data_IF_795547640857
#
_entry.id   IF_795547640857
#
_cell.length_a   1.000
_cell.length_b   1.000
_cell.length_c   1.000
_cell.angle_alpha   90.00
_cell.angle_beta   90.00
_cell.angle_gamma   90.00
#
_symmetry.space_group_name_H-M   'P 1'
#
loop_
_entity.id
_entity.type
_entity.pdbx_description
1 polymer ?
#
# COMPACT_ATOMS: atom_id res chain seq x y z
N UNK A 1 35.82 -25.61 19.59
CA UNK A 1 35.68 -25.23 18.31
C UNK A 1 33.77 -25.11 18.63
N UNK A 2 33.98 -23.74 19.15
CA UNK A 2 32.42 -23.38 19.47
C UNK A 2 31.07 -23.23 17.96
N UNK A 3 30.47 -24.10 18.39
CA UNK A 3 29.35 -23.81 17.25
C UNK A 3 28.35 -22.38 16.72
N UNK A 4 28.39 -21.84 15.75
CA UNK A 4 27.34 -20.70 15.32
C UNK A 4 26.15 -20.80 15.52
N UNK A 5 25.61 -20.74 16.34
CA UNK A 5 23.96 -20.31 16.01
C UNK A 5 23.74 -19.39 15.07
N UNK A 6 23.05 -20.11 14.25
CA UNK A 6 22.52 -18.82 13.24
C UNK A 6 20.58 -18.99 13.49
N UNK A 7 20.44 -17.88 13.99
CA UNK A 7 19.09 -17.34 14.23
C UNK A 7 18.96 -16.13 13.29
N UNK A 8 17.77 -16.33 12.47
CA UNK A 8 17.53 -14.84 11.18
C UNK A 8 16.00 -14.30 11.80
N UNK A 9 16.91 -13.19 13.48
CA UNK A 9 16.05 -12.17 13.96
C UNK A 9 15.86 -11.32 12.46
N UNK A 10 14.54 -10.95 12.56
CA UNK A 10 14.08 -9.33 12.45
C UNK A 10 15.08 -8.68 11.73
N UNK A 11 15.08 -8.48 10.62
CA UNK A 11 15.93 -6.75 10.35
C UNK A 11 15.05 -6.24 8.96
N UNK A 12 14.18 -5.30 8.84
CA UNK A 12 13.99 -3.97 8.00
C UNK A 12 13.52 -4.07 6.81
N UNK A 13 12.31 -3.80 6.34
CA UNK A 13 11.66 -2.76 5.72
C UNK A 13 10.70 -2.48 6.10
N UNK A 14 11.17 -1.26 6.89
CA UNK A 14 10.99 0.39 6.40
C UNK A 14 11.01 0.98 5.04
N UNK A 15 9.81 0.34 3.80
CA UNK A 15 10.08 1.46 3.07
C UNK A 15 10.09 2.85 2.82
N UNK A 16 10.66 3.22 2.07
CA UNK A 16 10.64 5.01 1.97
C UNK A 16 9.69 5.98 2.11
N UNK A 17 9.68 7.11 3.16
CA UNK A 17 8.26 7.11 3.47
C UNK A 17 8.31 8.63 2.26
N UNK A 18 7.12 7.86 1.72
CA UNK A 18 6.49 9.18 0.70
C UNK A 18 6.32 10.30 1.37
N UNK A 19 7.44 10.94 1.08
CA UNK A 19 6.99 12.59 1.32
C UNK A 19 5.82 13.08 0.68
N UNK A 20 5.05 13.36 1.12
CA UNK A 20 3.90 14.40 0.16
C UNK A 20 4.61 15.65 0.31
N UNK A 21 4.39 16.27 -1.15
CA UNK A 21 4.59 17.70 -1.31
C UNK A 21 3.66 18.70 -0.21
N UNK A 22 4.44 19.84 0.33
CA UNK A 22 4.19 20.34 1.18
C UNK A 22 2.52 21.27 0.01
N UNK A 23 1.50 21.67 0.98
CA UNK A 23 0.70 22.39 0.18
C UNK A 23 1.07 24.02 -0.35
N UNK A 24 0.72 24.47 -1.20
CA UNK A 24 1.11 25.46 -2.24
C UNK A 24 0.19 27.06 -0.75
N UNK A 25 1.03 27.75 -0.70
CA UNK A 25 0.56 28.76 0.46
C UNK A 25 -0.24 29.44 -0.13
N UNK A 26 -0.82 29.84 0.80
CA UNK A 26 -2.62 30.78 0.04
C UNK A 26 -2.32 31.64 -0.55
N UNK A 27 -3.30 32.22 -1.18
CA UNK A 27 -2.98 33.76 -2.03
C UNK A 27 -3.33 34.82 -1.20
N UNK A 28 -2.05 35.83 -1.21
CA UNK A 28 -2.35 37.12 -0.41
C UNK A 28 -3.42 37.42 -0.12
N UNK A 29 -3.96 38.59 0.76
CA UNK A 29 -5.68 39.37 0.63
C UNK A 29 -5.54 40.38 -0.68
N UNK A 30 -6.51 40.42 -1.54
CA UNK A 30 -6.42 41.06 -1.86
C UNK A 30 -7.21 42.64 -1.60
N UNK A 31 -6.25 43.67 -0.95
CA UNK A 31 -6.78 44.35 -0.79
C UNK A 31 -7.81 45.35 -1.30
N UNK A 32 -8.63 45.94 -1.07
CA UNK A 32 -10.04 46.33 -1.26
C UNK A 32 -9.51 47.81 -2.00
N UNK A 33 -10.04 48.28 -3.03
CA UNK A 33 -10.51 49.47 -3.53
C UNK A 33 -9.39 51.19 -3.36
N UNK A 34 -9.02 51.56 -4.08
CA UNK A 34 -8.74 52.60 -4.22
C UNK A 34 -9.53 53.72 -4.73
N UNK A 35 -11.06 54.31 -4.48
CA UNK A 35 -11.36 55.23 -5.14
C UNK A 35 -11.03 56.79 -5.11
N UNK A 36 -10.61 57.52 -6.08
CA UNK A 36 -10.34 59.26 -5.64
C UNK A 36 -11.17 59.29 -6.79
N UNK A 37 -12.29 60.14 -6.18
CA UNK A 37 -13.51 61.06 -6.98
C UNK A 37 -12.42 62.06 -7.93
N UNK A 38 -13.62 62.52 -9.04
CA UNK A 38 -13.30 64.61 -8.45
C UNK A 38 -12.64 65.22 -8.10
N UNK A 39 -11.84 66.02 -8.98
CA UNK A 39 -11.47 67.47 -8.31
C UNK A 39 -11.87 68.06 -9.56
N UNK A 40 -12.70 68.90 -8.98
CA UNK A 40 -13.35 70.25 -9.84
C UNK A 40 -12.20 71.24 -10.17
N UNK A 41 -12.46 71.98 -11.28
CA UNK A 41 -11.56 72.82 -12.08
C UNK A 41 -12.20 73.91 -11.20
N UNK A 42 -10.49 74.99 -10.97
CA UNK A 42 -10.72 76.48 -10.49
C UNK A 42 -11.71 77.11 -11.71
N UNK A 43 -12.68 77.52 -11.04
CA UNK A 43 -13.15 78.99 -12.16
C UNK A 43 -12.04 80.15 -12.22
N UNK A 44 -11.78 80.64 -13.04
CA UNK A 44 -10.98 82.05 -14.03
C UNK A 44 -11.97 83.09 -13.69
N UNK A 45 -12.14 83.80 -12.88
CA UNK A 45 -12.92 85.32 -12.59
C UNK A 45 -12.41 85.72 -13.80
N UNK A 46 -12.96 86.27 -15.13
CA UNK A 46 -12.75 87.34 -16.02
C UNK A 46 -13.80 88.52 -15.71
N UNK A 47 -12.89 89.79 -15.58
CA UNK A 47 -13.40 90.87 -15.34
C UNK A 47 -13.78 91.48 -16.83
N UNK A 48 -14.99 91.79 -16.93
CA UNK A 48 -15.53 92.42 -18.39
C UNK A 48 -15.40 94.35 -18.41
N UNK A 49 -14.73 94.69 -19.49
CA UNK A 49 -14.98 95.87 -19.86
C UNK A 49 -15.72 96.80 -20.38
N UNK A 50 -16.55 96.86 -19.35
CA UNK A 50 -18.08 97.52 -19.66
C UNK A 50 -18.59 98.59 -18.59
N UNK A 51 -17.47 98.68 -17.81
CA UNK A 51 -18.24 99.86 -16.63
C UNK A 51 -17.46 101.40 -16.90
N UNK A 52 -16.92 101.66 -18.10
CA UNK A 52 -16.49 103.46 -18.17
C UNK A 52 -18.28 103.68 -19.10
N UNK A 53 -18.83 104.96 -18.90
CA UNK A 53 -19.53 105.77 -19.69
C UNK A 53 -21.39 105.90 -19.34
N UNK A 54 -21.49 105.65 -18.04
CA UNK A 54 -22.67 106.62 -17.89
C UNK A 54 -22.42 107.32 -16.75
N UNK A 55 -21.62 108.37 -16.52
CA UNK A 55 -22.15 110.04 -16.09
C UNK A 55 -22.14 111.05 -16.55
N UNK A 56 -23.49 111.97 -16.50
CA UNK A 56 -23.43 113.22 -16.92
C UNK A 56 -23.37 113.72 -18.36
N UNK A 57 -24.98 113.35 -18.64
CA UNK A 57 -26.24 114.38 -19.43
C UNK A 57 -27.64 114.15 -18.78
N UNK A 58 -27.58 115.69 -18.10
CA UNK A 58 -29.06 115.97 -17.87
C UNK A 58 -29.55 116.74 -17.09
N UNK A 59 -30.16 117.74 -17.75
CA UNK A 59 -31.31 118.58 -17.22
C UNK A 59 -30.89 120.52 -17.45
N UNK A 60 -31.11 120.52 -18.11
CA UNK A 60 -32.07 121.95 -18.71
C UNK A 60 -32.75 122.01 -20.13
N UNK A 61 -33.66 122.56 -20.19
CA UNK A 61 -34.10 122.96 -21.59
C UNK A 61 -34.51 124.17 -21.63
N UNK A 62 -34.89 124.43 -22.67
CA UNK A 62 -35.89 125.98 -23.33
C UNK A 62 -35.48 126.99 -23.54
N UNK A 63 -34.51 127.46 -24.70
CA UNK A 63 -35.22 128.64 -25.24
C UNK A 63 -34.55 128.59 -26.66
N UNK A 64 -35.26 128.84 -28.22
CA UNK A 64 -34.90 128.43 -29.05
C UNK A 64 -34.72 129.99 -29.61
N UNK A 65 -34.45 130.05 -30.96
CA UNK A 65 -33.98 131.33 -32.08
C UNK A 65 -32.92 131.01 -32.79
N UNK A 66 -33.47 131.26 -34.15
CA UNK A 66 -33.11 131.70 -35.94
C UNK A 66 -32.03 131.83 -35.76
N UNK A 67 -31.64 131.48 -37.20
CA UNK A 67 -30.58 131.22 -37.91
C UNK A 67 -30.07 133.19 -38.10
N UNK A 68 -28.63 132.53 -38.66
CA UNK A 68 -27.55 133.81 -39.21
C UNK A 68 -26.98 133.38 -39.81
N UNK A 69 -26.80 133.81 -41.07
CA UNK A 69 -25.47 133.89 -42.01
C UNK A 69 -24.59 134.65 -41.76
N UNK A 70 -23.53 134.31 -41.64
CA UNK A 70 -22.12 135.18 -41.38
C UNK A 70 -21.37 133.94 -41.39
N UNK A 71 -20.13 134.31 -42.54
CA UNK A 71 -18.82 133.84 -42.94
C UNK A 71 -18.19 132.64 -42.35
N UNK A 72 -18.02 131.42 -42.72
CA UNK A 72 -17.28 129.88 -41.96
C UNK A 72 -15.99 130.69 -41.43
N UNK A 73 -15.74 130.58 -40.19
CA UNK A 73 -14.20 130.93 -39.36
C UNK A 73 -13.89 129.60 -39.76
N UNK A 74 -12.70 130.00 -40.04
CA UNK A 74 -11.43 129.42 -40.96
C UNK A 74 -11.22 128.75 -39.61
N UNK A 75 -10.36 127.18 -39.26
CA UNK A 75 -10.51 126.09 -38.71
C UNK A 75 -9.51 126.85 -37.61
N UNK A 76 -10.00 127.22 -36.09
CA UNK A 76 -8.96 127.36 -35.23
C UNK A 76 -7.75 126.68 -34.93
N UNK A 77 -6.47 127.10 -34.90
CA UNK A 77 -5.69 126.47 -34.93
C UNK A 77 -5.50 125.12 -33.95
N UNK A 78 -6.28 125.53 -32.59
CA UNK A 78 -6.51 124.80 -31.65
C UNK A 78 -7.31 123.12 -32.02
N UNK A 79 -8.01 123.60 -32.79
CA UNK A 79 -8.93 122.21 -33.67
C UNK A 79 -8.05 120.87 -34.75
N UNK A 80 -6.58 122.05 -35.15
CA UNK A 80 -6.36 120.81 -36.16
C UNK A 80 -5.10 120.02 -34.94
N UNK A 81 -4.80 120.66 -33.75
CA UNK A 81 -3.90 119.97 -32.50
C UNK A 81 -4.98 119.16 -32.02
N UNK A 82 -6.32 118.93 -31.99
CA UNK A 82 -7.16 118.00 -31.41
C UNK A 82 -7.42 116.79 -32.39
N UNK A 83 -7.48 117.07 -33.72
CA UNK A 83 -7.38 116.50 -34.67
C UNK A 83 -6.24 115.55 -35.10
N UNK A 84 -5.10 116.15 -35.24
CA UNK A 84 -3.56 115.44 -35.32
C UNK A 84 -3.47 114.38 -34.21
N UNK A 85 -4.12 114.66 -32.89
CA UNK A 85 -4.03 113.74 -31.71
C UNK A 85 -5.05 113.01 -31.89
N UNK A 86 -6.16 113.01 -32.16
CA UNK A 86 -6.87 112.05 -32.65
C UNK A 86 -6.88 111.20 -33.46
N UNK A 87 -6.03 111.52 -34.90
CA UNK A 87 -5.72 110.79 -36.01
C UNK A 87 -4.62 109.51 -35.08
N UNK A 88 -3.55 110.39 -34.56
CA UNK A 88 -2.33 109.98 -34.19
C UNK A 88 -2.90 108.88 -32.83
N UNK A 89 -3.79 108.51 -32.04
CA UNK A 89 -4.18 107.94 -30.91
C UNK A 89 -5.38 106.72 -32.03
N UNK A 90 -5.95 107.34 -32.93
CA UNK A 90 -6.54 106.29 -33.33
C UNK A 90 -5.50 105.12 -34.59
N UNK A 91 -4.54 106.14 -34.98
CA UNK A 91 -3.45 104.95 -35.71
C UNK A 91 -2.50 104.44 -34.77
N UNK A 92 -2.22 104.60 -33.36
CA UNK A 92 -1.60 103.93 -32.19
C UNK A 92 -2.87 102.85 -32.05
N UNK A 93 -3.44 103.25 -31.52
CA UNK A 93 -5.16 101.62 -31.29
C UNK A 93 -4.89 101.25 -32.51
N UNK A 94 -4.87 101.77 -34.27
CA UNK A 94 -4.66 100.60 -34.48
C UNK A 94 -3.88 99.70 -34.65
N UNK A 95 -2.31 100.53 -34.57
CA UNK A 95 -1.19 100.11 -34.53
C UNK A 95 -0.96 98.75 -33.55
N UNK A 96 -1.94 98.99 -32.28
CA UNK A 96 -2.06 98.13 -30.69
C UNK A 96 -2.77 97.12 -31.52
N UNK A 97 -3.38 97.25 -32.36
CA UNK A 97 -4.60 96.41 -32.77
C UNK A 97 -3.96 95.61 -33.62
N UNK A 98 -3.07 94.77 -33.43
CA UNK A 98 -2.37 93.58 -34.03
C UNK A 98 -3.19 92.39 -33.95
N UNK A 99 -4.55 92.43 -34.54
CA UNK A 99 -5.61 91.38 -33.75
C UNK A 99 -5.07 90.02 -34.78
N UNK A 100 -4.80 90.12 -36.11
CA UNK A 100 -3.94 89.42 -36.96
C UNK A 100 -2.96 88.87 -36.13
N UNK A 101 -2.12 89.11 -35.16
CA UNK A 101 -0.88 88.64 -34.35
C UNK A 101 -1.53 87.54 -33.62
N UNK A 102 -2.06 88.33 -32.28
CA UNK A 102 -2.76 87.41 -31.29
C UNK A 102 -4.06 86.82 -31.46
N UNK A 103 -4.92 86.74 -32.76
CA UNK A 103 -5.42 85.35 -33.23
C UNK A 103 -4.29 84.31 -33.99
N UNK A 104 -3.46 84.38 -34.90
CA UNK A 104 -2.61 83.63 -35.20
C UNK A 104 -1.73 82.73 -34.01
N UNK A 105 -1.84 83.92 -33.06
CA UNK A 105 -0.88 82.67 -31.94
C UNK A 105 -2.46 82.15 -30.98
N UNK A 106 -3.29 82.64 -30.80
CA UNK A 106 -4.37 82.26 -30.46
C UNK A 106 -4.67 80.55 -31.65
N UNK A 107 -4.73 80.24 -32.52
CA UNK A 107 -4.75 79.65 -33.21
C UNK A 107 -3.89 78.15 -33.52
N UNK A 108 -2.61 79.23 -33.35
CA UNK A 108 -1.00 78.14 -33.04
C UNK A 108 -1.83 76.85 -31.77
N UNK A 109 -1.69 77.82 -30.97
CA UNK A 109 -2.29 77.30 -29.51
C UNK A 109 -3.32 76.37 -29.65
N UNK A 110 -4.67 76.75 -30.32
CA UNK A 110 -5.62 75.66 -30.29
C UNK A 110 -5.06 74.56 -31.57
N UNK A 111 -4.19 74.77 -32.21
CA UNK A 111 -3.75 73.38 -33.07
C UNK A 111 -3.05 72.61 -32.47
N UNK A 112 -1.97 73.01 -31.36
CA UNK A 112 -1.29 72.60 -30.56
C UNK A 112 -1.88 71.56 -29.58
N UNK A 113 -2.99 72.31 -28.91
CA UNK A 113 -4.12 71.60 -27.86
C UNK A 113 -5.00 70.81 -28.73
N UNK A 114 -5.27 70.76 -29.80
CA UNK A 114 -5.80 69.45 -30.67
C UNK A 114 -4.68 68.28 -30.95
N UNK A 115 -3.82 68.89 -30.97
CA UNK A 115 -2.43 67.41 -31.18
C UNK A 115 -2.23 66.86 -29.97
N UNK A 116 -2.68 67.23 -28.73
CA UNK A 116 -2.43 66.98 -27.71
C UNK A 116 -3.21 66.35 -27.41
N UNK A 117 -5.02 67.16 -27.31
CA UNK A 117 -5.83 65.64 -27.27
C UNK A 117 -5.92 64.36 -28.06
N UNK A 118 -5.63 64.62 -29.69
CA UNK A 118 -5.62 63.33 -30.43
C UNK A 118 -4.25 62.15 -29.96
N UNK A 119 -2.88 63.11 -29.48
CA UNK A 119 -2.19 61.90 -28.70
C UNK A 119 -2.83 61.14 -27.43
N UNK A 120 -3.83 62.51 -26.56
CA UNK A 120 -4.32 61.68 -25.39
C UNK A 120 -4.91 60.66 -26.18
N UNK A 121 -6.19 60.34 -26.72
CA UNK A 121 -7.45 59.97 -27.16
C UNK A 121 -6.57 58.49 -27.64
N UNK A 122 -5.30 58.54 -28.60
CA UNK A 122 -4.44 57.33 -29.07
C UNK A 122 -3.87 56.85 -27.98
N UNK A 123 -3.51 57.46 -26.56
CA UNK A 123 -3.00 56.80 -25.80
C UNK A 123 -4.46 56.15 -24.87
N UNK A 124 -5.36 57.02 -24.82
CA UNK A 124 -6.33 55.86 -23.84
C UNK A 124 -7.30 54.78 -24.65
N UNK A 125 -7.33 54.84 -26.42
CA UNK A 125 -7.43 53.54 -26.81
C UNK A 125 -6.64 52.63 -26.63
N UNK A 126 -5.32 52.95 -26.80
CA UNK A 126 -4.71 51.79 -26.40
C UNK A 126 -4.45 50.85 -24.94
N UNK A 127 -4.60 52.12 -23.61
CA UNK A 127 -5.25 51.91 -22.69
C UNK A 127 -6.56 50.83 -22.42
N UNK A 128 -6.91 51.30 -23.09
CA UNK A 128 -8.13 49.96 -23.00
C UNK A 128 -7.80 48.62 -23.86
N UNK A 129 -7.33 48.78 -24.49
CA UNK A 129 -6.95 47.40 -24.82
C UNK A 129 -6.36 46.10 -24.02
N UNK A 130 -5.62 46.95 -23.38
CA UNK A 130 -4.49 46.37 -22.11
C UNK A 130 -5.50 45.34 -20.98
N UNK A 131 -6.60 46.20 -20.59
CA UNK A 131 -7.47 45.01 -19.79
C UNK A 131 -8.13 44.31 -20.24
N UNK A 132 -8.40 43.73 -21.70
CA UNK A 132 -9.32 43.15 -22.79
C UNK A 132 -8.25 42.49 -22.68
N UNK A 133 -6.92 42.27 -23.06
CA UNK A 133 -6.10 41.26 -23.39
C UNK A 133 -5.95 40.73 -21.64
N UNK A 134 -5.77 41.53 -20.71
CA UNK A 134 -5.15 40.68 -19.65
C UNK A 134 -6.51 40.00 -19.01
N UNK A 135 -7.85 40.19 -19.19
CA UNK A 135 -9.35 38.97 -19.22
C UNK A 135 -8.66 37.87 -20.06
N UNK A 136 -8.42 38.06 -21.36
CA UNK A 136 -8.12 37.16 -22.27
C UNK A 136 -7.25 35.91 -21.59
N UNK A 137 -5.90 36.66 -20.86
CA UNK A 137 -5.05 35.97 -20.09
C UNK A 137 -5.55 35.18 -19.14
N UNK A 138 -6.38 36.00 -18.52
CA UNK A 138 -6.58 35.13 -17.35
C UNK A 138 -7.60 33.76 -17.58
N UNK A 139 -8.56 34.11 -18.72
CA UNK A 139 -9.36 33.15 -19.53
C UNK A 139 -8.30 31.75 -19.60
N UNK A 140 -7.18 32.21 -20.49
CA UNK A 140 -6.09 30.48 -21.02
C UNK A 140 -5.51 30.69 -19.76
N UNK A 141 -5.30 30.75 -18.85
CA UNK A 141 -4.61 30.81 -17.51
C UNK A 141 -5.60 29.74 -16.87
N UNK A 142 -6.63 30.25 -16.40
CA UNK A 142 -7.81 28.93 -15.90
C UNK A 142 -7.98 27.73 -16.88
N UNK A 143 -7.84 27.70 -17.79
CA UNK A 143 -8.36 27.04 -18.92
C UNK A 143 -7.02 26.11 -18.89
N UNK A 144 -6.10 26.37 -18.85
CA UNK A 144 -4.81 25.77 -18.28
C UNK A 144 -4.64 25.14 -17.25
N UNK A 145 -5.18 25.31 -16.31
CA UNK A 145 -5.27 24.96 -14.56
C UNK A 145 -6.08 23.32 -14.80
N UNK A 146 -7.14 24.14 -15.81
CA UNK A 146 -8.36 23.10 -15.67
C UNK A 146 -7.72 21.41 -16.34
N UNK A 147 -6.82 21.73 -17.54
CA UNK A 147 -6.57 20.68 -18.02
C UNK A 147 -5.43 20.08 -17.25
N UNK A 148 -4.22 20.57 -16.75
CA UNK A 148 -3.51 20.13 -15.81
C UNK A 148 -4.06 19.67 -14.41
N UNK A 149 -5.28 19.92 -14.15
CA UNK A 149 -5.88 19.24 -12.91
C UNK A 149 -6.44 17.92 -13.73
N UNK A 150 -7.15 17.83 -14.74
CA UNK A 150 -7.96 16.50 -15.36
C UNK A 150 -6.57 15.81 -16.34
N UNK A 151 -5.12 16.12 -16.21
CA UNK A 151 -4.35 15.32 -16.67
C UNK A 151 -3.66 14.49 -15.39
N UNK A 152 -3.24 14.96 -14.13
CA UNK A 152 -2.99 14.75 -12.83
C UNK A 152 -3.91 13.34 -12.24
N UNK A 153 -5.22 13.89 -12.66
CA UNK A 153 -6.45 12.98 -12.00
C UNK A 153 -5.98 11.58 -13.23
N UNK A 154 -6.15 12.28 -14.80
CA UNK A 154 -5.82 10.56 -15.54
C UNK A 154 -4.74 9.97 -15.19
N UNK A 155 -3.71 10.19 -14.73
CA UNK A 155 -2.29 10.04 -14.37
C UNK A 155 -2.54 9.15 -12.93
N UNK A 156 -3.37 9.31 -12.03
CA UNK A 156 -3.94 8.59 -10.99
C UNK A 156 -4.52 7.43 -11.21
N UNK A 157 -5.77 8.20 -11.96
CA UNK A 157 -6.52 6.92 -12.57
C UNK A 157 -5.86 5.55 -13.17
N UNK A 158 -4.93 5.94 -14.22
CA UNK A 158 -4.04 4.91 -14.91
C UNK A 158 -3.34 4.26 -13.65
N UNK A 159 -2.34 4.81 -12.87
CA UNK A 159 -1.61 4.65 -12.00
C UNK A 159 -2.36 3.34 -10.90
N UNK A 160 -3.65 3.91 -10.35
CA UNK A 160 -5.15 2.97 -10.07
C UNK A 160 -4.95 1.75 -11.11
N UNK A 161 -5.22 1.74 -12.19
CA UNK A 161 -5.87 0.44 -13.00
C UNK A 161 -4.35 -0.48 -12.79
N UNK A 162 -2.90 0.30 -13.39
CA UNK A 162 -1.94 -1.03 -13.44
C UNK A 162 -1.78 -1.37 -12.19
N UNK A 163 -2.49 -0.76 -10.60
CA UNK A 163 -2.17 -1.42 -9.29
C UNK A 163 -2.81 -2.66 -9.60
N UNK A 164 -4.50 -2.09 -9.62
CA UNK A 164 -5.36 -3.37 -9.89
C UNK A 164 -4.66 -4.68 -10.22
N UNK A 165 -4.46 -4.17 -12.03
CA UNK A 165 -4.01 -5.25 -13.02
C UNK A 165 -2.55 -5.87 -12.45
N UNK A 166 -1.47 -5.55 -11.58
CA UNK A 166 -0.55 -6.16 -10.63
C UNK A 166 -1.16 -7.07 -9.70
N UNK A 167 -2.07 -6.53 -9.23
CA UNK A 167 -2.72 -7.34 -7.64
C UNK A 167 -3.46 -8.79 -8.88
N UNK A 168 -3.98 -8.50 -9.76
CA UNK A 168 -4.49 -9.27 -10.30
C UNK A 168 -4.07 -10.51 -10.71
N UNK A 169 -2.70 -10.00 -11.12
CA UNK A 169 -1.57 -11.17 -11.64
C UNK A 169 -0.84 -11.77 -10.40
N UNK A 170 -1.16 -10.83 -9.77
CA UNK A 170 -0.22 -11.50 -8.20
C UNK A 170 -1.19 -12.79 -7.83
N UNK A 171 -2.42 -12.64 -7.84
CA UNK A 171 -3.22 -13.33 -7.10
C UNK A 171 -3.19 -14.28 -8.20
N UNK A 172 -3.36 -14.40 -9.43
CA UNK A 172 -2.90 -15.84 -10.15
C UNK A 172 -2.18 -16.71 -9.83
N UNK A 173 -0.86 -15.96 -10.27
CA UNK A 173 0.20 -16.77 -9.80
C UNK A 173 0.55 -17.19 -8.42
N UNK A 174 -0.33 -16.54 -7.28
CA UNK A 174 -0.20 -17.28 -6.16
C UNK A 174 -0.73 -18.23 -5.86
N UNK A 175 -2.33 -17.98 -6.92
CA UNK A 175 -3.23 -19.42 -6.77
C UNK A 175 -2.33 -20.94 -7.48
N UNK A 176 -1.53 -20.38 -8.83
CA UNK A 176 -0.84 -21.60 -9.10
C UNK A 176 -0.56 -21.60 -8.24
N UNK A 177 0.96 -21.20 -7.65
CA UNK A 177 2.20 -21.51 -6.94
C UNK A 177 1.40 -22.44 -5.68
N UNK A 178 -0.20 -22.05 -5.01
CA UNK A 178 -0.56 -23.07 -3.76
C UNK A 178 -1.18 -24.50 -4.76
N UNK A 179 -1.73 -24.67 -6.03
CA UNK A 179 -2.10 -25.21 -6.94
C UNK A 179 -1.09 -26.76 -6.66
N UNK A 180 0.29 -26.11 -7.85
CA UNK A 180 1.38 -26.91 -7.31
C UNK A 180 1.78 -27.62 -6.01
N UNK A 181 2.10 -26.25 -4.73
CA UNK A 181 2.37 -27.16 -3.56
C UNK A 181 1.05 -28.14 -2.80
N UNK A 182 -0.45 -28.31 -3.31
CA UNK A 182 -1.09 -29.04 -2.97
C UNK A 182 -0.84 -29.91 -3.76
N UNK A 183 -0.87 -30.31 -4.64
CA UNK A 183 -0.01 -31.27 -5.73
C UNK A 183 0.70 -32.05 -5.18
N UNK A 184 1.91 -31.75 -4.70
CA UNK A 184 3.40 -31.88 -4.01
C UNK A 184 3.16 -32.50 -2.54
N UNK A 185 1.87 -31.96 -2.07
CA UNK A 185 1.70 -32.74 -0.35
C UNK A 185 0.54 -33.72 -0.99
N UNK A 186 0.00 -33.79 -2.25
CA UNK A 186 -0.80 -35.11 -1.92
C UNK A 186 0.09 -36.34 -2.42
N UNK A 187 1.11 -36.39 -3.36
CA UNK A 187 1.72 -37.20 -4.26
C UNK A 187 2.69 -37.07 -2.79
N UNK A 188 3.16 -36.74 -1.70
CA UNK A 188 3.93 -37.26 -0.81
C UNK A 188 2.81 -37.35 0.52
N UNK A 189 1.63 -37.76 0.38
CA UNK A 189 0.88 -38.17 1.29
C UNK A 189 0.42 -39.98 0.54
N UNK A 190 0.54 -39.66 -0.77
CA UNK A 190 0.53 -41.21 -1.56
C UNK A 190 1.27 -42.06 -0.84
N UNK A 191 2.58 -41.40 -1.12
CA UNK A 191 4.34 -42.07 -0.75
C UNK A 191 3.80 -42.58 0.61
N UNK A 192 3.34 -41.79 1.26
CA UNK A 192 3.70 -42.34 2.69
C UNK A 192 2.77 -43.55 3.47
N UNK A 193 1.14 -43.05 2.48
CA UNK A 193 -0.04 -44.41 2.56
C UNK A 193 0.83 -45.58 1.73
N UNK A 194 1.78 -45.60 0.93
CA UNK A 194 2.14 -46.61 0.23
C UNK A 194 3.19 -47.37 1.03
N UNK A 195 3.97 -46.64 1.64
CA UNK A 195 5.01 -47.10 2.69
C UNK A 195 4.74 -47.91 3.77
N UNK A 196 3.60 -47.27 4.61
CA UNK A 196 2.67 -47.59 5.62
C UNK A 196 2.36 -48.78 5.68
N UNK A 197 1.51 -49.41 4.43
CA UNK A 197 1.09 -50.54 3.74
C UNK A 197 2.01 -51.51 3.85
N UNK A 198 3.24 -51.01 2.78
CA UNK A 198 4.43 -52.12 3.21
C UNK A 198 5.08 -51.99 4.20
N UNK A 199 5.04 -51.50 5.08
CA UNK A 199 5.68 -51.30 6.45
C UNK A 199 5.09 -52.09 7.56
N UNK A 200 3.29 -52.12 7.63
CA UNK A 200 2.59 -53.13 8.36
C UNK A 200 2.52 -54.94 7.50
N UNK A 201 2.79 -54.71 5.96
CA UNK A 201 2.55 -56.19 5.44
C UNK A 201 3.72 -56.66 5.41
N UNK A 202 5.19 -56.01 5.92
CA UNK A 202 6.63 -56.81 6.27
C UNK A 202 6.47 -57.10 7.39
N UNK A 203 6.04 -56.60 8.35
CA UNK A 203 6.19 -56.74 9.86
C UNK A 203 5.05 -57.70 10.10
N UNK A 204 3.78 -57.85 9.59
CA UNK A 204 2.93 -59.12 9.62
C UNK A 204 3.57 -60.17 9.10
N UNK A 205 4.15 -60.27 7.76
CA UNK A 205 5.12 -61.33 7.21
C UNK A 205 6.31 -61.71 8.46
N UNK A 206 7.17 -60.85 8.53
CA UNK A 206 7.87 -61.23 9.90
C UNK A 206 7.14 -62.10 10.74
N UNK A 207 6.43 -61.60 11.89
CA UNK A 207 5.72 -62.31 12.43
C UNK A 207 5.13 -63.74 12.26
N UNK A 208 4.45 -63.41 11.20
CA UNK A 208 3.93 -64.85 11.05
C UNK A 208 5.19 -66.05 10.69
N UNK A 209 5.97 -65.10 10.23
CA UNK A 209 7.78 -66.73 9.88
C UNK A 209 7.95 -67.10 11.10
N UNK A 210 7.96 -66.22 12.28
CA UNK A 210 8.15 -66.31 13.68
C UNK A 210 7.39 -66.97 14.40
N UNK A 211 6.14 -66.59 14.38
CA UNK A 211 5.28 -68.11 14.63
C UNK A 211 4.93 -69.20 14.34
N UNK A 212 5.35 -69.56 12.74
CA UNK A 212 5.50 -70.49 12.02
C UNK A 212 6.76 -71.19 12.45
N UNK A 213 8.21 -70.94 12.91
CA UNK A 213 9.37 -71.31 12.83
C UNK A 213 9.17 -71.87 14.56
N UNK A 214 8.58 -71.75 15.59
CA UNK A 214 8.30 -71.65 16.51
C UNK A 214 7.12 -73.18 16.96
N UNK A 215 6.19 -73.02 15.86
CA UNK A 215 5.29 -74.24 15.99
C UNK A 215 5.58 -75.02 15.54
N UNK A 216 6.76 -75.50 14.09
CA UNK A 216 7.52 -76.43 13.24
C UNK A 216 8.33 -77.10 14.52
N UNK A 217 9.05 -76.79 15.48
CA UNK A 217 9.50 -77.58 16.48
C UNK A 217 8.86 -78.00 17.22
N UNK A 218 8.01 -77.66 17.62
CA UNK A 218 6.48 -77.55 19.08
C UNK A 218 6.32 -79.07 18.14
N UNK A 219 5.59 -79.48 17.11
CA UNK A 219 5.13 -80.09 16.54
C UNK A 219 5.77 -81.22 16.61
N UNK A 220 7.12 -80.94 16.20
CA UNK A 220 7.87 -82.37 15.79
C UNK A 220 8.52 -83.13 17.27
N UNK A 221 8.87 -82.04 18.33
CA UNK A 221 8.79 -82.37 20.00
C UNK A 221 7.25 -83.19 20.36
N UNK A 222 6.46 -82.30 19.52
CA UNK A 222 5.15 -83.30 20.49
C UNK A 222 4.99 -84.76 20.18
N UNK A 223 5.40 -84.84 18.33
CA UNK A 223 5.15 -86.27 18.17
C UNK A 223 6.45 -86.89 18.40
N UNK A 224 8.03 -86.68 18.43
CA UNK A 224 8.61 -86.87 19.17
C UNK A 224 8.54 -87.51 20.39
N UNK A 225 8.07 -86.71 21.66
CA UNK A 225 7.54 -87.20 22.65
C UNK A 225 6.52 -88.39 23.00
N UNK A 226 5.06 -87.98 21.91
CA UNK A 226 4.32 -89.31 21.77
C UNK A 226 4.74 -90.39 21.13
N UNK A 227 5.81 -90.55 20.11
CA UNK A 227 6.55 -92.03 20.00
C UNK A 227 7.31 -91.85 21.19
N UNK A 228 7.60 -91.98 21.69
CA UNK A 228 8.57 -92.23 23.20
C UNK A 228 7.40 -92.75 24.17
N UNK A 229 6.35 -91.75 24.62
CA UNK A 229 5.29 -92.17 25.06
C UNK A 229 4.62 -93.65 25.13
N UNK A 230 4.63 -93.85 23.38
CA UNK A 230 4.27 -95.22 22.93
C UNK A 230 4.50 -96.38 22.92
N UNK A 231 6.18 -96.10 22.72
CA UNK A 231 7.14 -96.90 22.77
C UNK A 231 7.49 -97.73 24.33
N UNK A 232 7.46 -96.45 25.38
CA UNK A 232 7.38 -97.58 26.96
C UNK A 232 6.19 -97.80 27.22
N UNK A 233 5.01 -97.27 26.83
CA UNK A 233 3.89 -98.06 26.65
C UNK A 233 3.59 -99.86 26.10
N UNK A 234 4.27 -99.72 25.49
CA UNK A 234 4.08 -100.68 24.59
C UNK A 234 5.25 -101.90 25.22
N UNK A 235 6.45 -101.28 25.52
CA UNK A 235 7.52 -102.30 26.71
C UNK A 235 6.40 -102.65 27.68
N UNK A 236 6.39 -101.82 28.62
CA UNK A 236 5.60 -101.98 29.89
C UNK A 236 4.60 -103.04 29.25
N UNK A 237 3.83 -102.82 28.24
CA UNK A 237 3.19 -104.22 27.79
C UNK A 237 3.42 -105.36 27.80
N UNK A 238 4.32 -105.51 26.39
CA UNK A 238 4.97 -106.58 26.71
C UNK A 238 6.08 -107.26 27.58
N UNK A 239 6.44 -106.62 28.89
CA UNK A 239 7.05 -107.43 30.44
C UNK A 239 6.02 -107.36 30.92
N UNK A 240 4.81 -107.05 30.90
CA UNK A 240 3.91 -107.40 32.13
C UNK A 240 2.79 -108.59 31.81
N UNK A 241 2.93 -108.74 30.37
CA UNK A 241 2.40 -110.18 29.71
C UNK A 241 3.55 -111.33 29.86
N UNK A 242 5.08 -110.94 29.63
CA UNK A 242 6.14 -112.16 29.98
C UNK A 242 5.93 -112.26 31.21
N UNK A 243 5.50 -111.47 32.57
CA UNK A 243 5.74 -111.67 33.94
C UNK A 243 4.39 -112.43 34.49
N UNK A 244 3.17 -112.03 33.46
CA UNK A 244 1.94 -112.74 33.72
C UNK A 244 2.14 -114.32 33.16
N UNK A 245 3.01 -114.63 31.72
CA UNK A 245 3.20 -115.58 31.39
C UNK A 245 4.06 -116.25 32.40
N UNK A 246 5.24 -116.08 32.96
CA UNK A 246 5.96 -116.26 34.00
C UNK A 246 5.53 -116.40 35.39
N UNK A 247 4.32 -116.25 35.28
CA UNK A 247 3.09 -117.08 36.84
C UNK A 247 2.13 -117.81 36.67
N UNK A 248 1.83 -117.77 34.77
CA UNK A 248 1.26 -118.89 34.79
C UNK A 248 2.04 -119.96 34.80
N UNK A 249 3.43 -119.80 34.19
CA UNK A 249 4.28 -121.42 34.32
C UNK A 249 4.61 -121.40 35.43
N UNK A 250 4.78 -120.96 36.51
CA UNK A 250 5.08 -121.09 37.58
C UNK A 250 3.74 -121.63 38.90
N UNK A 251 2.97 -120.89 38.63
CA UNK A 251 1.60 -121.97 38.86
C UNK A 251 1.37 -122.95 38.51
N UNK A 252 1.99 -124.06 37.09
CA UNK A 252 1.56 -125.12 36.31
C UNK A 252 2.70 -125.99 36.91
N UNK A 253 3.86 -125.23 36.96
CA UNK A 253 4.79 -126.38 37.68
C UNK A 253 5.17 -126.95 38.99
N UNK A 254 4.12 -126.23 39.75
CA UNK A 254 4.13 -126.29 41.18
C UNK A 254 2.75 -127.36 41.37
N UNK A 255 3.46 -128.33 40.98
CA UNK A 255 2.26 -129.76 41.74
C UNK A 255 2.32 -130.02 43.56
N UNK A 256 2.93 -128.84 43.78
CA UNK A 256 3.00 -128.55 45.39
C UNK A 256 3.62 -127.55 46.12
N UNK A 257 2.29 -127.03 46.80
CA UNK A 257 2.09 -125.25 47.62
C UNK A 257 2.80 -124.71 48.43
N UNK A 258 3.55 -125.70 48.89
CA UNK A 258 4.83 -125.69 50.07
C UNK A 258 5.91 -125.62 49.38
N UNK A 259 6.17 -126.32 48.46
CA UNK A 259 7.92 -125.38 47.47
C UNK A 259 7.27 -124.24 46.91
N UNK A 260 6.59 -123.98 46.25
CA UNK A 260 6.30 -122.84 45.46
C UNK A 260 6.47 -121.40 46.89
N UNK A 261 6.02 -121.61 47.85
CA UNK A 261 6.11 -120.92 49.02
C UNK A 261 7.35 -120.45 49.45
N UNK A 262 8.30 -121.36 49.89
CA UNK A 262 9.69 -121.77 50.14
C UNK A 262 10.28 -120.75 48.71
N UNK A 263 9.85 -120.78 47.28
CA UNK A 263 10.74 -120.77 46.14
C UNK A 263 10.24 -119.10 46.21
N UNK A 264 9.14 -118.86 46.66
CA UNK A 264 9.01 -117.05 46.96
C UNK A 264 9.49 -116.20 47.66
N UNK A 265 9.48 -116.96 48.88
CA UNK A 265 9.77 -116.41 50.30
C UNK A 265 11.42 -116.48 50.00
N UNK A 266 12.04 -117.46 49.61
CA UNK A 266 13.57 -117.08 49.10
C UNK A 266 13.95 -115.64 47.87
N UNK A 267 13.21 -115.72 47.02
CA UNK A 267 13.53 -114.83 46.28
C UNK A 267 12.96 -113.39 46.00
N UNK A 268 11.79 -114.01 47.34
CA UNK A 268 11.61 -111.61 48.02
C UNK A 268 12.44 -111.34 49.47
N UNK A 269 13.28 -112.65 49.53
CA UNK A 269 14.21 -111.98 50.90
C UNK A 269 15.78 -111.73 49.38
N UNK A 270 16.00 -112.44 48.41
CA UNK A 270 16.95 -112.01 47.80
C UNK A 270 16.97 -110.45 46.92
N UNK A 271 15.43 -110.08 46.45
CA UNK A 271 15.49 -109.04 46.19
C UNK A 271 14.94 -107.77 46.93
N UNK A 272 14.62 -108.60 48.23
CA UNK A 272 14.77 -106.95 49.45
C UNK A 272 15.95 -106.57 49.58
N UNK A 273 16.94 -107.27 49.77
CA UNK A 273 18.50 -107.52 49.90
C UNK A 273 19.04 -106.32 49.06
N UNK A 274 18.95 -106.70 48.00
CA UNK A 274 19.34 -106.91 46.61
C UNK A 274 18.77 -105.29 46.46
N UNK A 275 17.58 -104.53 46.71
CA UNK A 275 16.25 -103.23 46.94
C UNK A 275 17.42 -102.32 48.12
N UNK A 276 17.49 -103.38 49.11
CA UNK A 276 18.47 -102.13 50.21
C UNK A 276 19.92 -101.87 49.92
N UNK A 277 20.15 -102.65 49.41
CA UNK A 277 22.22 -102.47 49.00
C UNK A 277 21.86 -101.86 47.69
N UNK A 278 20.87 -101.44 46.74
CA UNK A 278 20.91 -100.36 45.96
C UNK A 278 20.22 -98.95 46.73
N UNK A 279 19.67 -98.97 47.35
CA UNK A 279 18.78 -98.00 47.99
C UNK A 279 20.40 -97.14 49.46
N UNK A 280 21.26 -97.80 49.43
CA UNK A 280 22.54 -97.33 50.62
C UNK A 280 23.15 -96.97 49.51
N UNK A 281 23.30 -97.87 48.79
CA UNK A 281 24.59 -97.66 48.00
C UNK A 281 24.15 -95.83 47.41
N UNK A 282 22.87 -95.75 46.78
CA UNK A 282 22.23 -94.40 46.41
C UNK A 282 22.03 -93.59 47.49
N UNK A 283 21.84 -93.94 48.63
CA UNK A 283 21.88 -92.93 49.65
C UNK A 283 23.37 -92.87 50.14
N UNK A 284 24.56 -93.43 50.20
CA UNK A 284 25.99 -93.40 50.10
C UNK A 284 25.97 -92.02 48.89
N UNK A 285 25.70 -92.28 47.98
CA UNK A 285 26.17 -91.52 47.30
C UNK A 285 26.05 -90.26 46.69
N UNK A 286 24.28 -90.09 47.68
CA UNK A 286 23.98 -88.59 47.89
C UNK A 286 24.68 -88.03 48.88
N UNK A 287 24.48 -88.83 50.35
CA UNK A 287 25.52 -88.07 51.45
C UNK A 287 27.13 -87.42 50.86
N UNK A 288 27.77 -88.26 50.12
CA UNK A 288 29.23 -87.88 49.81
C UNK A 288 29.01 -86.90 49.06
N UNK A 289 28.19 -86.60 48.27
CA UNK A 289 27.95 -85.45 47.13
C UNK A 289 27.28 -83.98 47.85
N UNK A 290 26.96 -84.54 49.36
CA UNK A 290 26.31 -83.39 50.30
C UNK A 290 27.73 -83.00 50.96
N UNK A 291 28.27 -84.15 51.46
CA UNK A 291 29.05 -83.36 52.20
C UNK A 291 30.69 -83.23 52.09
N UNK A 292 31.55 -83.67 50.79
CA UNK A 292 31.88 -83.56 50.33
C UNK A 292 32.26 -83.06 48.66
N UNK A 293 31.28 -82.18 48.53
CA UNK A 293 31.24 -81.03 47.57
C UNK A 293 30.17 -79.63 48.41
#
# INVERSE_FOLDING_TARGET
>A
MSGGNFNPMHSFYLGPTVQLPAPPPPPPPQDTQFNYGAHQAPNQNFYSPQQYHQRQYGNNPSVGGRYGNGPLPYPRPDNQQFNRQLMSDQQAVRGHLKTGDLLKEREKLLNEKDAQIQELLAKVANLEIVPQENVQLREKLQELGDIEAKKQELELQEFSLNIKRLEGTEADYLKEQLGKSEKFREDAEEMVNVLEVCYYRNIKNILKRNEDKLEAPCASDQTFWMRQLNHMKNQYKVENEKLQNKLKETKLEAKNPAELASYWEKKYNELKIAWYVRLIVKFIEVLFEVFFN
#
